data_IF_897191539911
#
_entry.id   IF_897191539911
#
_cell.length_a   1.000
_cell.length_b   1.000
_cell.length_c   1.000
_cell.angle_alpha   90.00
_cell.angle_beta   90.00
_cell.angle_gamma   90.00
#
_symmetry.space_group_name_H-M   'P 1'
#
loop_
_entity.id
_entity.type
_entity.pdbx_description
1 polymer ?
#
# COMPACT_ATOMS: atom_id res chain seq x y z
N UNK A 1 9.73 12.48 -19.07
CA UNK A 1 10.15 11.47 -18.10
C UNK A 1 9.61 10.25 -17.85
N UNK A 2 10.41 8.96 -17.53
CA UNK A 2 9.27 7.57 -17.59
C UNK A 2 9.06 8.01 -16.05
N UNK A 3 7.92 7.54 -14.82
CA UNK A 3 7.48 8.25 -13.79
C UNK A 3 8.58 6.55 -13.25
N UNK A 4 9.94 7.18 -12.72
CA UNK A 4 10.02 6.00 -11.83
C UNK A 4 8.60 5.29 -10.37
N UNK A 5 9.05 4.38 -10.85
CA UNK A 5 8.43 3.18 -9.72
C UNK A 5 8.56 3.91 -7.95
N UNK A 6 7.65 3.77 -7.19
CA UNK A 6 7.53 4.37 -5.98
C UNK A 6 7.89 2.93 -4.93
N UNK A 7 8.53 3.37 -4.32
CA UNK A 7 8.79 2.58 -3.32
C UNK A 7 7.66 2.84 -2.25
N UNK A 8 7.15 1.43 -1.48
CA UNK A 8 5.55 2.07 -0.23
C UNK A 8 6.33 1.61 0.98
N UNK A 9 7.41 2.93 0.86
CA UNK A 9 7.78 2.44 2.54
C UNK A 9 7.73 4.31 2.62
N UNK A 10 8.38 4.39 4.29
CA UNK A 10 8.06 5.93 5.01
C UNK A 10 9.30 6.76 4.15
N UNK A 11 9.00 7.77 3.41
CA UNK A 11 9.65 8.47 3.10
C UNK A 11 10.18 9.74 4.12
N UNK A 12 11.69 9.07 4.25
CA UNK A 12 12.31 10.09 5.39
C UNK A 12 12.62 11.02 5.60
N UNK A 13 13.05 11.94 3.90
CA UNK A 13 12.66 13.57 4.22
C UNK A 13 11.61 14.23 4.01
N UNK A 14 11.31 15.16 5.17
CA UNK A 14 10.28 15.64 5.70
C UNK A 14 9.49 16.26 4.67
N UNK A 15 10.40 17.14 3.57
CA UNK A 15 9.36 18.14 3.22
C UNK A 15 9.02 17.19 1.66
N UNK A 16 9.70 16.36 0.85
CA UNK A 16 9.13 15.57 0.40
C UNK A 16 7.91 14.56 0.38
N UNK A 17 7.76 14.13 2.00
CA UNK A 17 6.88 13.61 2.72
C UNK A 17 5.50 14.62 2.93
N UNK A 18 5.51 15.32 2.95
CA UNK A 18 4.99 16.51 3.43
C UNK A 18 4.11 16.92 1.99
N UNK A 19 4.80 17.22 0.94
CA UNK A 19 4.50 17.55 -0.51
C UNK A 19 3.81 16.29 -0.99
N UNK A 20 4.48 14.82 -0.70
CA UNK A 20 3.48 13.76 -0.99
C UNK A 20 2.44 13.51 -0.38
N UNK A 21 2.25 13.91 0.96
CA UNK A 21 0.99 13.25 1.26
C UNK A 21 -0.01 14.24 0.97
N UNK A 22 0.38 15.92 0.65
CA UNK A 22 -0.41 17.28 0.01
C UNK A 22 -1.08 15.99 -1.14
N UNK A 23 -0.46 15.80 -1.83
CA UNK A 23 -0.84 15.08 -3.37
C UNK A 23 -1.43 13.92 -3.20
N UNK A 24 -1.08 13.10 -2.01
CA UNK A 24 -2.00 11.82 -2.17
C UNK A 24 -3.03 12.06 -1.36
N UNK A 25 -3.09 13.08 -0.45
CA UNK A 25 -4.30 12.60 0.16
C UNK A 25 -5.57 13.67 -0.75
N UNK A 26 -5.36 14.42 -1.20
CA UNK A 26 -6.06 14.85 -2.40
C UNK A 26 -6.82 13.74 -3.44
N UNK A 27 -5.59 13.27 -3.82
CA UNK A 27 -6.01 12.16 -5.10
C UNK A 27 -6.32 11.32 -4.39
N UNK A 28 -6.46 10.61 -2.72
CA UNK A 28 -7.61 9.58 -2.29
C UNK A 28 -8.87 9.84 -1.88
N UNK A 29 -9.27 11.54 -1.59
CA UNK A 29 -10.46 11.87 -1.25
C UNK A 29 -11.01 12.33 -2.38
N UNK A 30 -10.29 12.28 -3.54
CA UNK A 30 -10.66 12.45 -5.02
C UNK A 30 -11.87 10.69 -5.90
N UNK A 31 -10.47 10.65 -5.30
CA UNK A 31 -11.04 8.72 -5.50
C UNK A 31 -12.48 8.02 -4.74
N UNK A 32 -12.44 8.60 -3.35
CA UNK A 32 -13.69 8.38 -2.72
C UNK A 32 -14.60 8.89 -3.30
N UNK A 33 -14.65 10.30 -3.38
CA UNK A 33 -15.87 10.89 -4.02
C UNK A 33 -16.43 10.38 -5.11
N UNK A 34 -15.71 9.95 -5.83
CA UNK A 34 -16.07 9.22 -7.38
C UNK A 34 -16.31 7.80 -7.10
N UNK A 35 -16.05 7.07 -6.05
CA UNK A 35 -16.36 5.16 -5.94
C UNK A 35 -17.63 5.81 -4.92
N UNK A 36 -18.20 6.65 -4.17
CA UNK A 36 -19.12 6.91 -3.42
C UNK A 36 -20.14 7.21 -4.35
N UNK A 37 -20.34 8.21 -5.79
CA UNK A 37 -21.08 8.38 -6.54
C UNK A 37 -21.12 7.52 -7.90
N UNK A 38 -20.06 6.60 -8.28
CA UNK A 38 -20.41 6.03 -9.22
C UNK A 38 -20.90 4.36 -8.74
N UNK A 39 -20.24 4.09 -7.50
CA UNK A 39 -20.73 2.63 -7.23
C UNK A 39 -21.88 2.84 -6.20
N UNK A 40 -22.80 4.40 -5.39
CA UNK A 40 -23.52 4.21 -4.86
C UNK A 40 -23.75 3.77 -3.22
N UNK A 41 -22.05 3.89 -2.81
CA UNK A 41 -21.60 2.99 -1.59
C UNK A 41 -21.24 4.03 -0.33
N UNK A 42 -21.67 3.86 0.54
CA UNK A 42 -21.52 4.52 1.65
C UNK A 42 -19.91 4.54 2.37
N UNK A 43 -19.47 5.62 2.39
CA UNK A 43 -17.68 5.42 2.73
C UNK A 43 -17.46 6.67 3.39
N UNK A 44 -16.38 6.83 4.61
CA UNK A 44 -16.11 7.84 5.16
C UNK A 44 -14.50 7.72 5.25
N UNK A 45 -13.56 8.68 5.44
CA UNK A 45 -12.25 8.14 5.63
C UNK A 45 -11.89 9.63 6.82
N UNK A 46 -10.67 9.22 7.72
CA UNK A 46 -10.35 10.22 9.04
C UNK A 46 -8.90 10.18 8.44
N UNK A 47 -8.07 10.88 8.56
CA UNK A 47 -6.41 11.11 8.05
C UNK A 47 -5.69 11.87 9.36
N UNK A 48 -5.04 11.28 10.06
CA UNK A 48 -3.81 11.54 11.08
C UNK A 48 -2.88 11.66 10.20
N UNK A 49 -2.06 13.74 10.60
CA UNK A 49 -0.92 13.46 9.64
C UNK A 49 -0.30 15.10 11.17
N UNK A 50 1.13 14.26 10.93
CA UNK A 50 1.39 15.88 11.07
C UNK A 50 1.78 16.90 10.84
N UNK A 51 1.55 17.29 9.68
CA UNK A 51 1.09 18.32 9.09
C UNK A 51 0.03 19.13 9.29
N UNK A 52 -0.66 18.16 9.91
CA UNK A 52 -2.29 19.19 9.83
C UNK A 52 -2.54 19.47 11.45
N UNK A 53 -3.06 20.10 12.25
CA UNK A 53 -3.59 20.21 13.73
C UNK A 53 -4.74 19.45 13.88
N UNK A 54 -5.57 18.91 12.99
CA UNK A 54 -6.50 18.30 13.59
C UNK A 54 -6.82 17.10 12.19
N UNK A 55 -7.06 15.94 12.25
CA UNK A 55 -7.16 15.01 11.50
C UNK A 55 -8.67 15.61 10.40
N UNK A 56 -8.10 15.40 8.88
CA UNK A 56 -8.90 15.77 8.10
C UNK A 56 -9.64 14.47 7.82
N UNK A 57 -11.18 14.88 8.38
CA UNK A 57 -12.32 14.02 8.07
C UNK A 57 -13.24 13.65 6.62
N UNK A 58 -13.81 13.36 5.85
CA UNK A 58 -14.42 12.77 4.26
C UNK A 58 -15.63 12.41 4.93
N UNK A 59 -16.93 12.69 3.91
CA UNK A 59 -17.06 13.98 3.70
C UNK A 59 -17.11 15.28 4.79
N UNK A 60 -17.66 14.95 5.71
CA UNK A 60 -18.13 15.79 7.11
C UNK A 60 -18.07 15.20 7.99
N UNK A 61 -17.80 15.50 9.43
CA UNK A 61 -17.73 14.91 10.05
C UNK A 61 -18.95 14.12 10.59
N UNK A 62 -20.31 14.98 10.72
CA UNK A 62 -21.19 13.77 10.75
C UNK A 62 -21.79 13.24 9.57
N UNK A 63 -21.76 13.31 8.19
CA UNK A 63 -21.53 12.27 7.46
C UNK A 63 -20.51 10.88 7.87
N UNK A 64 -19.21 10.98 8.11
CA UNK A 64 -18.58 9.96 8.89
C UNK A 64 -18.65 9.15 9.99
N UNK A 65 -19.60 9.79 10.82
CA UNK A 65 -19.63 9.05 12.51
C UNK A 65 -21.22 8.33 11.25
N UNK A 66 -22.02 8.82 10.62
CA UNK A 66 -23.12 7.99 9.94
C UNK A 66 -22.97 6.85 9.71
N UNK A 67 -21.39 6.75 8.52
CA UNK A 67 -21.09 5.69 8.51
C UNK A 67 -20.53 4.38 9.01
N UNK A 68 -20.08 5.30 10.17
CA UNK A 68 -19.28 4.52 11.10
C UNK A 68 -20.11 4.00 12.00
N UNK A 69 -21.70 4.69 12.49
CA UNK A 69 -22.51 4.12 13.30
C UNK A 69 -23.22 2.78 12.54
N UNK A 70 -23.35 2.79 10.62
CA UNK A 70 -23.61 1.90 10.11
C UNK A 70 -22.91 0.88 9.99
N UNK A 71 -21.84 0.60 10.49
CA UNK A 71 -20.56 -0.23 10.14
C UNK A 71 -20.43 -1.24 11.28
N UNK A 72 -20.36 -0.14 12.40
CA UNK A 72 -20.71 -0.59 13.97
C UNK A 72 -22.24 -1.65 14.23
N UNK A 73 -23.36 -1.46 13.59
CA UNK A 73 -24.46 -2.18 13.61
C UNK A 73 -24.45 -3.21 12.79
N UNK A 74 -23.48 -3.66 11.99
CA UNK A 74 -23.35 -4.92 11.25
C UNK A 74 -22.83 -6.20 12.26
N UNK A 75 -23.41 -7.57 11.24
CA UNK A 75 -22.96 -8.30 12.12
C UNK A 75 -21.25 -8.87 12.32
N UNK A 76 -20.22 -9.38 13.22
CA UNK A 76 -19.10 -9.28 13.53
C UNK A 76 -18.50 -10.18 11.81
N UNK A 77 -19.59 -11.20 11.41
CA UNK A 77 -18.42 -12.17 10.41
C UNK A 77 -18.73 -10.60 9.01
N UNK A 78 -19.43 -10.60 8.93
CA UNK A 78 -19.80 -9.22 7.97
C UNK A 78 -18.65 -8.33 7.92
N UNK A 79 -18.19 -7.46 9.26
CA UNK A 79 -17.23 -6.46 9.22
C UNK A 79 -16.20 -6.97 8.91
N UNK A 80 -15.67 -8.59 9.35
CA UNK A 80 -14.43 -8.65 9.09
C UNK A 80 -14.08 -9.59 8.14
N UNK A 81 -15.18 -9.65 7.24
CA UNK A 81 -15.07 -10.72 5.61
C UNK A 81 -14.20 -10.41 4.96
N UNK A 82 -14.02 -8.58 4.67
CA UNK A 82 -13.63 -7.54 3.75
C UNK A 82 -12.68 -6.71 4.41
N UNK A 83 -12.65 -6.98 5.61
CA UNK A 83 -11.39 -5.89 6.53
C UNK A 83 -10.28 -6.25 5.97
N UNK A 84 -9.48 -5.39 5.80
CA UNK A 84 -7.76 -4.90 4.97
C UNK A 84 -7.33 -4.19 6.61
N UNK A 85 -6.71 -5.05 7.64
CA UNK A 85 -5.85 -4.07 8.37
C UNK A 85 -4.78 -3.51 8.08
N UNK A 86 -3.57 -2.67 9.09
CA UNK A 86 -2.33 -2.18 8.45
C UNK A 86 -1.39 -3.36 8.52
N UNK A 87 -2.03 -4.43 9.82
CA UNK A 87 -1.33 -5.42 9.93
C UNK A 87 -1.00 -6.65 8.75
N UNK A 88 -2.42 -6.84 8.52
CA UNK A 88 -2.77 -8.05 7.94
C UNK A 88 -2.20 -7.63 5.99
N UNK A 89 -2.26 -6.51 5.55
CA UNK A 89 -1.52 -5.53 4.72
C UNK A 89 0.07 -5.33 4.56
N UNK A 90 0.78 -5.72 5.79
CA UNK A 90 2.03 -5.63 6.40
C UNK A 90 2.29 -7.26 5.82
N UNK A 91 1.86 -8.01 6.90
CA UNK A 91 2.29 -10.28 6.08
C UNK A 91 2.24 -9.85 5.11
N UNK A 92 1.13 -9.59 4.13
CA UNK A 92 1.12 -10.12 2.45
C UNK A 92 2.19 -9.14 1.85
N UNK A 93 2.46 -8.16 2.42
CA UNK A 93 4.09 -7.12 1.86
C UNK A 93 5.54 -8.08 1.78
N UNK A 94 5.01 -8.74 3.44
CA UNK A 94 6.04 -9.50 3.98
C UNK A 94 6.28 -10.61 3.36
N UNK A 95 5.27 -11.34 3.11
CA UNK A 95 5.25 -12.69 2.07
C UNK A 95 5.69 -12.35 0.58
N UNK A 96 4.96 -11.71 0.18
CA UNK A 96 5.69 -11.28 -1.25
C UNK A 96 7.24 -10.67 -1.30
N UNK A 97 7.52 -10.45 -0.25
CA UNK A 97 8.89 -10.10 -0.71
C UNK A 97 9.78 -11.31 -0.62
N UNK A 98 9.61 -12.22 0.77
CA UNK A 98 9.82 -13.46 0.72
C UNK A 98 9.93 -14.40 -0.60
N UNK A 99 8.45 -14.08 -1.14
CA UNK A 99 8.48 -14.94 -2.39
C UNK A 99 9.55 -14.15 -3.81
N UNK A 100 9.86 -12.88 -3.59
CA UNK A 100 10.57 -12.35 -4.54
C UNK A 100 12.38 -12.77 -4.40
N UNK A 101 12.73 -12.61 -2.59
CA UNK A 101 13.84 -13.06 -2.53
C UNK A 101 14.31 -14.51 -3.21
N UNK A 102 13.08 -15.73 -2.61
CA UNK A 102 13.40 -16.84 -2.93
C UNK A 102 13.41 -16.99 -4.73
N UNK A 103 12.83 -16.13 -5.77
CA UNK A 103 12.85 -16.06 -6.97
C UNK A 103 14.47 -15.72 -7.42
N UNK A 104 14.75 -14.88 -6.86
CA UNK A 104 16.46 -13.65 -6.95
C UNK A 104 17.20 -15.49 -6.62
N UNK A 105 17.24 -16.36 -5.54
CA UNK A 105 18.07 -17.04 -5.23
C UNK A 105 18.35 -18.37 -6.16
N UNK A 106 17.33 -18.78 -7.00
CA UNK A 106 16.88 -18.79 -8.10
C UNK A 106 17.49 -18.61 -9.12
N UNK A 107 17.37 -17.51 -8.82
CA UNK A 107 17.98 -16.86 -10.33
C UNK A 107 19.10 -16.68 -10.53
N UNK A 108 19.80 -16.32 -9.43
CA UNK A 108 21.56 -16.44 -9.15
C UNK A 108 22.06 -17.71 -9.58
N UNK A 109 21.60 -18.64 -8.53
CA UNK A 109 21.86 -20.46 -8.81
C UNK A 109 22.15 -20.64 -10.17
N UNK A 110 21.53 -20.38 -11.20
CA UNK A 110 21.49 -20.88 -12.50
C UNK A 110 22.04 -20.25 -13.09
N UNK A 111 22.59 -18.44 -13.15
CA UNK A 111 24.08 -17.76 -13.39
C UNK A 111 25.58 -18.13 -12.48
N UNK A 112 25.10 -18.58 -11.30
CA UNK A 112 26.19 -19.22 -10.63
C UNK A 112 26.74 -20.71 -11.49
N UNK A 113 25.96 -21.39 -12.14
CA UNK A 113 25.80 -22.91 -12.86
C UNK A 113 26.54 -22.48 -13.95
N UNK A 114 25.83 -21.60 -14.45
CA UNK A 114 26.20 -21.03 -15.72
C UNK A 114 27.62 -20.49 -16.14
N UNK A 115 28.34 -19.59 -15.31
CA UNK A 115 29.34 -19.23 -15.18
C UNK A 115 30.66 -20.38 -14.89
N UNK A 116 30.11 -21.43 -13.87
CA UNK A 116 31.10 -22.37 -14.02
C UNK A 116 30.97 -22.79 -15.09
N UNK A 117 29.65 -23.28 -15.67
CA UNK A 117 30.08 -23.82 -17.19
C UNK A 117 30.95 -23.48 -18.44
N UNK A 118 31.09 -22.04 -17.93
CA UNK A 118 31.83 -21.05 -19.43
C UNK A 118 33.28 -21.32 -18.67
N UNK A 119 33.75 -21.55 -17.52
CA UNK A 119 35.30 -21.60 -17.06
C UNK A 119 35.25 -23.01 -16.98
N UNK A 120 35.31 -24.18 -16.94
CA UNK A 120 35.41 -25.29 -17.44
C UNK A 120 35.32 -25.68 -18.67
N UNK A 121 34.71 -24.77 -20.11
CA UNK A 121 34.70 -24.79 -21.31
C UNK A 121 35.94 -24.05 -21.55
N UNK A 122 36.68 -22.91 -20.93
CA UNK A 122 37.60 -22.44 -20.95
C UNK A 122 38.97 -22.97 -20.56
N UNK A 123 39.07 -23.87 -19.95
CA UNK A 123 40.09 -24.55 -19.62
C UNK A 123 40.83 -24.16 -18.34
N UNK A 124 39.73 -22.98 -17.25
CA UNK A 124 40.27 -22.41 -16.35
C UNK A 124 39.94 -23.16 -14.55
N UNK A 125 40.35 -24.54 -15.12
CA UNK A 125 39.89 -25.20 -13.81
C UNK A 125 41.69 -25.59 -12.99
#
# INVERSE_FOLDING_TARGET
MTRKKVKLAFIANDSARKATYKKRKRGLLKKMDELTTLCDVKACAILYSPYETRPVVWPAPSGAKDVIASFKRLPEMEKVKKMVSQEEFLRQRVAKAHEQLKKQQKDNREKDMTHVMYQCLAGQD
#
